data_IF_051637693371
#
_entry.id   IF_051637693371
#
_cell.length_a   1.000
_cell.length_b   1.000
_cell.length_c   1.000
_cell.angle_alpha   90.00
_cell.angle_beta   90.00
_cell.angle_gamma   90.00
#
_symmetry.space_group_name_H-M   'P 1'
#
loop_
_entity.id
_entity.type
_entity.pdbx_description
1 polymer ?
#
# COMPACT_ATOMS: atom_id res chain seq x y z
N UNK A 1 11.27 17.97 -1.82
CA UNK A 1 10.89 16.64 -0.95
C UNK A 1 9.54 16.09 -1.11
N UNK A 2 8.60 15.80 -2.22
CA UNK A 2 7.41 15.64 -1.78
C UNK A 2 6.87 14.90 -1.18
N UNK A 3 6.03 15.59 0.06
CA UNK A 3 5.43 14.52 1.06
C UNK A 3 4.39 13.68 0.67
N UNK A 4 4.67 12.50 0.29
CA UNK A 4 3.18 11.51 -0.70
C UNK A 4 2.99 10.45 0.73
N UNK A 5 2.03 9.92 0.28
CA UNK A 5 1.44 8.74 1.10
C UNK A 5 0.99 7.50 0.01
N UNK A 6 1.78 6.69 -0.41
CA UNK A 6 1.27 5.07 -0.72
C UNK A 6 0.46 4.21 0.00
N UNK A 7 -0.99 4.24 -0.19
CA UNK A 7 -1.75 3.06 0.27
C UNK A 7 -1.82 2.28 -0.59
N UNK A 8 -2.18 0.80 0.19
CA UNK A 8 -2.49 -0.27 -0.88
C UNK A 8 -3.66 -1.26 -0.10
N UNK A 9 -4.40 -0.97 -0.66
CA UNK A 9 -5.72 -1.78 -0.01
C UNK A 9 -6.18 -2.95 -1.04
N UNK A 10 -6.24 -4.02 0.02
CA UNK A 10 -6.68 -5.47 -0.36
C UNK A 10 -7.83 -5.83 0.17
N UNK A 11 -8.64 -6.85 -0.55
CA UNK A 11 -10.40 -7.40 0.19
C UNK A 11 -9.89 -8.40 0.72
N UNK A 12 -10.54 -8.16 2.22
CA UNK A 12 -10.11 -9.09 3.14
C UNK A 12 -10.96 -10.72 3.21
N UNK A 13 -11.65 -10.59 2.36
CA UNK A 13 -12.18 -12.02 1.56
C UNK A 13 -10.89 -13.13 0.58
N UNK A 14 -10.44 -12.13 0.02
CA UNK A 14 -9.21 -12.61 -1.11
C UNK A 14 -8.47 -13.77 -0.37
N UNK A 15 -8.15 -14.73 -1.36
CA UNK A 15 -7.59 -16.09 -0.70
C UNK A 15 -5.80 -15.65 -0.38
N UNK A 16 -5.26 -14.29 -0.65
CA UNK A 16 -4.08 -14.53 -0.69
C UNK A 16 -3.89 -13.07 0.81
N UNK A 17 -5.14 -12.42 0.49
CA UNK A 17 -5.14 -11.07 1.60
C UNK A 17 -4.35 -11.15 3.54
N UNK A 18 -3.92 -12.52 3.86
CA UNK A 18 -3.07 -12.69 5.12
C UNK A 18 -1.59 -12.65 4.53
N UNK A 19 -1.56 -12.81 3.59
CA UNK A 19 0.13 -13.51 2.53
C UNK A 19 0.00 -12.05 2.00
N UNK A 20 -0.20 -11.10 1.63
CA UNK A 20 0.27 -9.81 1.24
C UNK A 20 -0.06 -8.97 2.01
N UNK A 21 -0.75 -9.10 3.19
CA UNK A 21 -0.73 -8.30 4.45
C UNK A 21 0.53 -8.37 5.35
N UNK A 22 1.09 -9.27 5.60
CA UNK A 22 2.50 -9.69 6.12
C UNK A 22 3.85 -9.61 4.97
N UNK A 23 3.36 -9.21 3.48
CA UNK A 23 4.33 -8.82 2.06
C UNK A 23 4.78 -7.05 3.08
N UNK A 24 3.22 -6.47 2.83
CA UNK A 24 3.02 -5.37 3.05
C UNK A 24 4.18 -4.39 4.26
N UNK A 25 3.99 -5.41 5.53
CA UNK A 25 4.71 -5.38 6.60
C UNK A 25 5.88 -5.59 7.03
N UNK A 26 6.35 -6.00 5.84
CA UNK A 26 7.45 -6.66 5.34
C UNK A 26 8.37 -5.13 4.55
N UNK A 27 7.29 -4.54 3.80
CA UNK A 27 7.69 -3.99 3.01
C UNK A 27 8.24 -2.53 3.96
N UNK A 28 7.50 -2.59 4.70
CA UNK A 28 7.67 -1.20 5.44
C UNK A 28 6.27 -0.61 5.68
N UNK A 29 5.29 -0.81 5.13
CA UNK A 29 3.83 -0.17 5.20
C UNK A 29 3.49 -0.83 6.82
N UNK A 30 2.60 0.65 7.22
CA UNK A 30 2.02 0.19 8.28
C UNK A 30 0.47 -0.30 7.69
N UNK A 31 0.29 -1.25 8.33
CA UNK A 31 -1.18 -2.47 8.32
C UNK A 31 -1.90 -2.15 9.12
N UNK A 32 -2.92 -1.74 8.69
CA UNK A 32 -4.50 -1.53 9.36
C UNK A 32 -5.65 -2.63 8.95
N UNK A 33 -5.69 -3.63 9.72
CA UNK A 33 -7.00 -4.65 9.17
C UNK A 33 -8.12 -4.05 9.55
N UNK A 34 -9.12 -3.69 8.71
CA UNK A 34 -10.57 -3.34 9.06
C UNK A 34 -11.65 -4.50 8.20
N UNK A 35 -12.89 -4.83 8.76
CA UNK A 35 -14.03 -5.56 8.66
C UNK A 35 -13.90 -6.18 7.49
N UNK A 36 -13.59 -5.22 6.21
CA UNK A 36 -13.83 -5.62 4.95
C UNK A 36 -12.48 -5.72 4.06
N UNK A 37 -11.71 -4.94 4.42
CA UNK A 37 -10.11 -4.79 3.62
C UNK A 37 -9.21 -4.66 4.81
N UNK A 38 -7.76 -5.00 4.53
CA UNK A 38 -6.48 -4.84 4.62
C UNK A 38 -5.76 -3.47 4.05
N UNK A 39 -5.62 -2.66 4.76
CA UNK A 39 -4.79 -1.07 4.43
C UNK A 39 -3.68 -1.20 4.49
N UNK A 40 -2.74 -0.88 3.38
CA UNK A 40 -0.83 -0.60 3.79
C UNK A 40 -1.04 0.83 3.84
N UNK A 41 -0.51 1.31 5.01
CA UNK A 41 -0.15 3.31 4.33
C UNK A 41 1.41 3.00 4.38
N UNK A 42 2.31 3.82 3.60
CA UNK A 42 3.77 4.36 4.03
C UNK A 42 3.91 5.94 2.98
N UNK A 43 4.95 6.51 3.35
CA UNK A 43 5.52 7.78 2.96
C UNK A 43 6.67 7.68 2.65
N UNK A 44 7.46 6.02 2.70
CA UNK A 44 8.72 5.93 2.16
C UNK A 44 8.70 5.52 1.45
N UNK A 45 7.92 4.25 0.66
CA UNK A 45 7.84 3.57 -0.47
C UNK A 45 6.92 4.34 -1.21
N UNK A 46 7.58 4.92 -2.29
CA UNK A 46 6.87 4.88 -3.39
C UNK A 46 5.68 4.18 -4.16
N UNK A 47 4.85 4.24 -4.81
CA UNK A 47 3.95 3.59 -5.17
C UNK A 47 4.17 2.61 -6.40
N UNK A 48 5.21 2.99 -7.54
CA UNK A 48 5.84 1.87 -8.21
C UNK A 48 6.88 1.01 -7.50
N UNK A 49 7.65 1.48 -6.53
CA UNK A 49 8.29 -0.05 -6.18
C UNK A 49 7.91 -0.50 -5.26
N UNK A 50 6.60 -0.42 -4.47
CA UNK A 50 5.66 -1.14 -4.18
C UNK A 50 4.72 -2.17 -5.01
N UNK A 51 4.55 -1.72 -6.20
CA UNK A 51 4.34 -2.37 -7.10
C UNK A 51 4.86 -3.31 -8.15
N UNK A 52 6.17 -3.25 -8.02
CA UNK A 52 7.58 -3.95 -8.23
C UNK A 52 7.62 -5.32 -7.14
N UNK A 53 7.92 -4.74 -5.85
CA UNK A 53 7.98 -6.04 -5.16
C UNK A 53 7.18 -6.34 -5.24
N UNK A 54 5.43 -6.38 -4.73
CA UNK A 54 4.63 -7.13 -4.70
C UNK A 54 4.35 -8.23 -5.97
N UNK A 55 4.75 -7.55 -7.17
CA UNK A 55 4.82 -8.27 -8.18
C UNK A 55 6.20 -8.92 -8.33
N UNK A 56 7.50 -9.24 -7.65
CA UNK A 56 8.53 -10.15 -7.38
C UNK A 56 7.75 -11.42 -6.48
N UNK A 57 7.12 -10.71 -5.69
CA UNK A 57 6.39 -11.53 -4.56
C UNK A 57 5.69 -12.16 -5.02
N UNK A 58 5.28 -12.38 -6.31
CA UNK A 58 4.13 -13.39 -7.47
C UNK A 58 2.87 -12.80 -7.02
N UNK A 59 2.41 -11.32 -6.37
CA UNK A 59 0.90 -10.94 -6.73
C UNK A 59 0.86 -10.73 -7.74
N UNK A 60 -0.62 -10.86 -7.94
CA UNK A 60 -1.25 -9.79 -9.66
C UNK A 60 -1.43 -8.37 -9.17
N UNK A 61 -1.79 -7.79 -10.32
CA UNK A 61 -2.00 -6.34 -10.04
C UNK A 61 -4.03 -6.34 -9.52
N UNK A 62 -4.71 -7.53 -10.21
CA UNK A 62 -5.71 -7.76 -9.29
C UNK A 62 -6.09 -7.93 -7.96
N UNK A 63 -5.28 -8.35 -7.13
CA UNK A 63 -5.57 -8.60 -5.80
C UNK A 63 -5.14 -7.69 -5.00
N UNK A 64 -4.63 -6.26 -5.80
CA UNK A 64 -4.57 -5.17 -4.94
C UNK A 64 -4.99 -3.84 -5.59
N UNK A 65 -4.95 -3.35 -4.50
CA UNK A 65 -5.43 -1.37 -5.16
C UNK A 65 -4.23 -0.48 -4.74
N UNK A 66 -3.60 0.18 -5.46
CA UNK A 66 -2.84 1.28 -5.19
C UNK A 66 -3.14 2.95 -4.79
N UNK A 67 -2.70 3.42 -4.60
CA UNK A 67 -3.41 4.85 -4.67
C UNK A 67 -2.18 5.78 -3.93
N UNK A 68 -1.93 6.57 -4.57
CA UNK A 68 -0.70 7.53 -4.35
C UNK A 68 -1.88 8.81 -3.86
N UNK A 69 -1.10 9.26 -2.64
CA UNK A 69 -1.64 10.66 -2.38
C UNK A 69 -0.58 11.51 -2.27
N UNK A 70 -0.10 12.54 -2.94
CA UNK A 70 0.57 13.90 -2.97
C UNK A 70 0.31 15.05 -1.30
N UNK A 71 0.66 14.94 -0.38
CA UNK A 71 0.35 16.20 0.25
C UNK A 71 1.47 17.20 0.18
N UNK A 72 0.82 18.25 -0.63
CA UNK A 72 0.81 19.24 -1.18
C UNK A 72 1.18 20.21 0.64
N UNK A 73 2.15 20.43 1.09
CA UNK A 73 2.46 22.00 1.92
C UNK A 73 1.47 23.31 1.05
N UNK A 74 0.37 23.36 1.44
CA UNK A 74 0.09 24.56 1.25
C UNK A 74 0.38 25.42 2.09
N UNK A 75 1.74 25.93 1.88
CA UNK A 75 2.27 27.38 2.87
C UNK A 75 1.26 28.19 2.28
N UNK A 76 0.31 29.11 3.39
CA UNK A 76 -0.75 30.03 3.35
C UNK A 76 0.55 31.41 3.04
N UNK A 77 0.37 32.04 2.32
CA UNK A 77 1.32 33.23 1.94
C UNK A 77 0.19 34.37 3.02
#
# INVERSE_FOLDING_TARGET
MVDHVTRITVDAGAPRAAELGRALARLGFTVHAGRRRLVGESSDVEAQDAKRRLRALGFADREYRVFLEYVRRWGVL
#
